data_IF_928231615475
#
_entry.id   IF_928231615475
#
_cell.length_a   1.000
_cell.length_b   1.000
_cell.length_c   1.000
_cell.angle_alpha   90.00
_cell.angle_beta   90.00
_cell.angle_gamma   90.00
#
_symmetry.space_group_name_H-M   'P 1'
#
loop_
_entity.id
_entity.type
_entity.pdbx_description
1 polymer ?
#
# COMPACT_ATOMS: atom_id res chain seq x y z
N UNK A 1 9.85 1.23 -34.89
CA UNK A 1 10.53 2.42 -34.76
C UNK A 1 10.11 3.53 -34.04
N UNK A 2 8.93 4.39 -34.29
CA UNK A 2 8.60 5.72 -33.79
C UNK A 2 7.30 5.17 -32.47
N UNK A 3 7.18 4.39 -32.00
CA UNK A 3 6.35 4.07 -30.84
C UNK A 3 7.04 3.98 -29.78
N UNK A 4 8.59 4.23 -29.67
CA UNK A 4 9.48 4.13 -28.50
C UNK A 4 10.00 5.07 -28.23
N UNK A 5 9.88 6.36 -28.85
CA UNK A 5 10.13 7.45 -28.38
C UNK A 5 9.53 8.66 -28.30
N UNK A 6 7.88 8.03 -28.37
CA UNK A 6 6.95 8.95 -27.46
C UNK A 6 6.43 8.58 -26.17
N UNK A 7 6.89 7.06 -25.75
CA UNK A 7 7.45 6.37 -24.29
C UNK A 7 8.17 7.07 -23.60
N UNK A 8 9.51 7.34 -24.65
CA UNK A 8 10.74 7.88 -23.10
C UNK A 8 10.12 9.67 -22.46
N UNK A 9 9.62 10.29 -23.88
CA UNK A 9 8.90 11.66 -23.41
C UNK A 9 7.64 11.73 -22.50
N UNK A 10 6.77 10.47 -21.96
CA UNK A 10 5.71 10.28 -21.25
C UNK A 10 6.34 9.59 -19.33
N UNK A 11 7.60 9.03 -19.69
CA UNK A 11 8.58 8.93 -18.64
C UNK A 11 9.17 9.84 -18.21
N UNK A 12 9.61 10.66 -18.72
CA UNK A 12 10.07 12.06 -18.21
C UNK A 12 9.11 13.23 -18.10
N UNK A 13 7.89 12.99 -18.39
CA UNK A 13 6.56 13.90 -17.62
C UNK A 13 6.34 13.51 -15.65
N UNK A 14 6.03 12.03 -16.10
CA UNK A 14 6.03 11.72 -14.42
C UNK A 14 7.18 11.83 -13.62
N UNK A 15 8.57 12.15 -14.41
CA UNK A 15 9.44 12.56 -12.95
C UNK A 15 9.98 13.67 -13.64
N UNK A 16 9.42 14.60 -14.35
CA UNK A 16 10.22 15.45 -15.45
C UNK A 16 10.76 16.77 -14.13
N UNK A 17 10.15 17.10 -13.02
CA UNK A 17 11.01 18.42 -12.02
C UNK A 17 12.38 17.86 -11.96
N UNK A 18 12.59 16.30 -11.53
CA UNK A 18 13.98 15.76 -10.83
C UNK A 18 14.96 15.45 -11.67
N UNK A 19 15.26 15.52 -13.00
CA UNK A 19 16.07 15.00 -13.70
C UNK A 19 16.96 16.51 -14.25
N UNK A 20 16.40 17.26 -13.85
CA UNK A 20 17.57 18.42 -14.17
C UNK A 20 18.97 18.60 -13.05
N UNK A 21 19.75 18.14 -13.50
CA UNK A 21 21.30 17.96 -12.27
C UNK A 21 21.82 17.22 -12.01
N UNK A 22 21.35 15.62 -12.23
CA UNK A 22 21.22 14.60 -11.77
C UNK A 22 22.79 14.18 -12.34
N UNK A 23 23.58 13.21 -11.89
CA UNK A 23 24.73 12.80 -12.54
C UNK A 23 23.91 11.52 -13.41
N UNK A 24 25.02 10.72 -14.30
CA UNK A 24 24.56 10.41 -15.16
C UNK A 24 24.32 8.71 -14.65
N UNK A 25 24.80 8.42 -13.74
CA UNK A 25 24.84 7.35 -12.93
C UNK A 25 23.52 7.06 -12.15
N UNK A 26 22.87 8.14 -11.36
CA UNK A 26 21.37 8.91 -10.53
C UNK A 26 20.20 8.45 -11.73
N UNK A 27 20.17 8.76 -13.19
CA UNK A 27 19.48 8.81 -14.11
C UNK A 27 19.33 7.25 -14.57
N UNK A 28 20.22 6.64 -14.63
CA UNK A 28 20.12 5.32 -14.62
C UNK A 28 19.59 4.34 -13.84
N UNK A 29 19.72 5.13 -12.44
CA UNK A 29 18.97 4.36 -11.13
C UNK A 29 17.86 4.62 -11.18
N UNK A 30 17.14 5.83 -11.93
CA UNK A 30 15.83 6.32 -11.80
C UNK A 30 15.46 5.35 -12.99
N UNK A 31 15.93 5.55 -14.06
CA UNK A 31 15.26 4.68 -15.43
C UNK A 31 14.81 3.08 -15.29
N UNK A 32 16.43 2.24 -13.82
CA UNK A 32 15.72 1.26 -13.41
C UNK A 32 14.25 1.21 -12.78
N UNK A 33 14.32 2.03 -11.92
CA UNK A 33 13.11 2.09 -11.05
C UNK A 33 11.81 2.23 -11.88
N UNK A 34 12.08 3.27 -12.68
CA UNK A 34 10.77 3.39 -13.33
C UNK A 34 10.78 1.92 -14.58
N UNK A 35 11.52 1.35 -14.64
CA UNK A 35 11.51 0.03 -15.40
C UNK A 35 10.58 -1.07 -14.87
N UNK A 36 10.58 -0.92 -13.55
CA UNK A 36 10.09 -2.43 -12.93
C UNK A 36 8.58 -2.03 -12.91
N UNK A 37 7.66 -3.62 -13.40
CA UNK A 37 6.78 -3.63 -13.25
C UNK A 37 6.29 -4.03 -12.32
N UNK A 38 5.48 -3.93 -11.13
CA UNK A 38 5.48 -4.25 -10.39
C UNK A 38 3.82 -5.16 -10.03
N UNK A 39 3.00 -5.35 -11.66
CA UNK A 39 2.40 -6.25 -11.74
C UNK A 39 2.63 -7.37 -12.20
N UNK A 40 3.41 -8.00 -12.14
CA UNK A 40 4.09 -9.47 -12.80
C UNK A 40 3.78 -10.39 -11.59
N UNK A 41 2.89 -11.19 -11.96
CA UNK A 41 2.37 -11.94 -10.93
C UNK A 41 1.01 -11.47 -10.23
N UNK A 42 -0.14 -10.75 -10.76
CA UNK A 42 -1.28 -10.02 -10.57
C UNK A 42 -1.95 -11.23 -11.43
N UNK A 43 -1.68 -11.76 -12.15
CA UNK A 43 -2.65 -12.48 -13.40
C UNK A 43 -3.24 -14.04 -12.86
N UNK A 44 -3.76 -14.79 -13.27
CA UNK A 44 -3.33 -15.71 -13.18
C UNK A 44 -1.90 -16.27 -13.96
N UNK A 45 -1.24 -17.45 -13.39
CA UNK A 45 0.04 -17.91 -13.89
C UNK A 45 -0.53 -18.70 -15.26
N UNK A 46 0.56 -18.28 -16.82
CA UNK A 46 0.33 -18.77 -17.94
C UNK A 46 1.37 -20.38 -17.73
N UNK A 47 1.74 -20.96 -16.60
CA UNK A 47 2.49 -21.98 -16.64
C UNK A 47 2.03 -22.73 -15.30
N UNK A 48 2.12 -24.30 -16.53
CA UNK A 48 1.37 -25.59 -15.84
C UNK A 48 2.17 -25.72 -14.42
N UNK A 49 3.11 -25.14 -14.08
CA UNK A 49 4.05 -25.60 -12.87
C UNK A 49 3.31 -25.71 -11.50
N UNK A 50 2.51 -24.20 -11.14
CA UNK A 50 1.91 -23.81 -10.55
C UNK A 50 0.78 -24.61 -10.02
N UNK A 51 -0.07 -25.54 -10.98
CA UNK A 51 -0.83 -26.32 -10.71
C UNK A 51 -0.39 -27.37 -10.59
N UNK A 52 0.54 -27.97 -10.56
CA UNK A 52 1.26 -29.21 -10.66
C UNK A 52 1.27 -29.80 -8.63
N UNK A 53 1.35 -28.76 -7.96
CA UNK A 53 1.29 -28.97 -6.64
C UNK A 53 0.21 -28.53 -5.62
N UNK A 54 -0.64 -27.72 -6.29
CA UNK A 54 -1.67 -27.30 -5.88
C UNK A 54 -3.33 -27.39 -5.76
N UNK A 55 -4.21 -26.81 -4.94
CA UNK A 55 -5.81 -27.45 -4.68
C UNK A 55 -6.54 -25.94 -5.19
N UNK A 56 -5.94 -25.30 -6.79
CA UNK A 56 -6.94 -24.22 -6.69
C UNK A 56 -6.78 -22.71 -6.88
N UNK A 57 -6.01 -22.43 -5.92
CA UNK A 57 -5.29 -20.80 -5.93
C UNK A 57 -4.24 -20.75 -6.25
N UNK A 58 -3.42 -21.35 -6.28
CA UNK A 58 -1.68 -21.90 -6.14
C UNK A 58 -1.46 -21.34 -8.07
N UNK A 59 -2.71 -21.18 -8.97
CA UNK A 59 -2.77 -20.94 -10.28
C UNK A 59 -2.48 -19.18 -10.37
N UNK A 60 -2.92 -18.42 -9.16
CA UNK A 60 -2.71 -17.19 -8.90
C UNK A 60 -1.19 -16.73 -8.56
N UNK A 61 -0.51 -15.95 -9.11
CA UNK A 61 1.00 -15.85 -8.27
C UNK A 61 0.34 -14.51 -7.00
N UNK A 62 -0.89 -14.51 -6.70
CA UNK A 62 -1.12 -13.82 -5.24
C UNK A 62 0.26 -12.38 -4.75
N UNK A 63 0.36 -11.94 -6.09
CA UNK A 63 1.42 -10.49 -6.06
C UNK A 63 0.00 -9.44 -5.69
N UNK A 64 0.63 -8.28 -5.58
CA UNK A 64 -0.27 -7.05 -5.97
C UNK A 64 1.16 -5.58 -6.39
N UNK A 65 0.15 -5.22 -7.47
CA UNK A 65 0.97 -3.59 -7.53
C UNK A 65 0.98 -2.85 -5.90
N UNK A 66 1.75 -2.59 -5.41
CA UNK A 66 1.77 -1.47 -4.05
C UNK A 66 2.61 -0.29 -4.64
N UNK A 67 2.33 0.61 -3.62
CA UNK A 67 3.54 1.63 -3.01
C UNK A 67 3.93 1.99 -1.82
N UNK A 68 5.06 1.35 -1.20
CA UNK A 68 5.56 1.05 -0.15
C UNK A 68 6.99 1.73 -0.09
N UNK A 69 6.98 1.68 1.14
CA UNK A 69 8.37 1.96 1.29
C UNK A 69 9.02 0.32 2.12
N UNK A 70 10.36 0.11 1.40
CA UNK A 70 10.72 -1.36 1.70
C UNK A 70 10.56 -1.74 2.95
N UNK A 71 10.02 -2.78 3.26
CA UNK A 71 9.79 -3.03 5.31
C UNK A 71 9.17 -1.90 6.24
N UNK A 72 8.52 -0.98 5.29
CA UNK A 72 7.64 -0.01 6.12
C UNK A 72 6.52 -0.72 6.87
N UNK A 73 5.51 -0.02 7.80
CA UNK A 73 4.26 -0.87 7.92
C UNK A 73 3.17 -1.06 7.50
N UNK A 74 2.88 -0.06 6.43
CA UNK A 74 1.85 -0.43 5.79
C UNK A 74 2.51 -0.01 4.30
N UNK A 75 1.33 -0.52 3.24
CA UNK A 75 1.74 -0.30 1.76
C UNK A 75 0.51 0.02 1.70
N UNK A 76 0.21 0.75 0.24
CA UNK A 76 -0.95 1.13 -0.49
C UNK A 76 -1.38 0.76 -1.88
N UNK A 77 -2.12 0.02 -2.10
CA UNK A 77 -2.53 -0.91 -3.71
C UNK A 77 -3.94 -0.21 -4.46
N UNK A 78 -4.22 -0.46 -5.35
CA UNK A 78 -5.42 -0.65 -6.72
C UNK A 78 -6.18 -1.32 -5.71
N UNK A 79 -7.55 -1.61 -5.68
CA UNK A 79 -8.29 -2.97 -5.03
C UNK A 79 -9.20 -2.72 -6.58
N UNK A 80 -9.38 -4.31 -6.83
CA UNK A 80 -10.15 -4.67 -7.74
C UNK A 80 -11.42 -5.62 -6.95
N UNK A 81 -10.88 -6.33 -6.06
CA UNK A 81 -11.72 -7.01 -4.70
C UNK A 81 -11.71 -6.48 -3.38
N UNK A 82 -13.06 -6.50 -2.97
CA UNK A 82 -13.08 -6.38 -1.54
C UNK A 82 -13.35 -7.69 -0.85
N UNK A 83 -12.33 -7.90 0.13
CA UNK A 83 -12.37 -9.11 1.38
C UNK A 83 -11.21 -8.54 1.84
N UNK A 84 -11.13 -9.52 3.05
CA UNK A 84 -10.39 -9.29 3.80
C UNK A 84 -9.45 -10.95 3.97
N UNK A 85 -10.68 -12.01 3.08
CA UNK A 85 -10.72 -13.31 2.78
C UNK A 85 -9.25 -13.97 2.68
N UNK A 86 -9.05 -14.76 3.03
CA UNK A 86 -7.66 -15.88 2.36
C UNK A 86 -7.81 -16.18 1.00
N UNK A 87 -6.45 -15.92 1.14
CA UNK A 87 -6.12 -17.16 -0.58
C UNK A 87 -6.97 -15.18 -1.75
N UNK A 88 -7.71 -14.39 -1.57
CA UNK A 88 -7.84 -12.94 -2.12
C UNK A 88 -7.45 -12.09 -2.36
N UNK A 89 -6.10 -11.89 -3.03
CA UNK A 89 -5.44 -10.73 -3.09
C UNK A 89 -6.11 -9.47 -3.16
N UNK A 90 -6.02 -8.31 -2.93
CA UNK A 90 -6.90 -6.80 -2.69
C UNK A 90 -6.48 -7.13 -4.65
N UNK A 91 -5.52 -7.20 -5.68
CA UNK A 91 -5.67 -6.52 -6.22
C UNK A 91 -5.99 -7.95 -7.85
N UNK A 92 -6.36 -7.92 -8.82
CA UNK A 92 -6.51 -9.21 -9.87
C UNK A 92 -6.34 -8.10 -11.15
N UNK A 93 -5.15 -8.49 -11.94
CA UNK A 93 -4.73 -7.70 -12.99
C UNK A 93 -5.90 -8.38 -14.47
N UNK A 94 -6.76 -9.14 -14.28
CA UNK A 94 -7.99 -9.58 -15.35
C UNK A 94 -9.00 -8.45 -14.78
N UNK A 95 -9.36 -8.36 -13.65
CA UNK A 95 -10.20 -7.37 -13.42
C UNK A 95 -10.43 -6.01 -13.94
N UNK A 96 -10.99 -5.45 -14.37
CA UNK A 96 -11.83 -4.70 -15.20
C UNK A 96 -12.02 -3.53 -14.15
N UNK A 97 -12.67 -3.64 -13.20
CA UNK A 97 -13.14 -2.97 -12.22
C UNK A 97 -12.19 -2.58 -10.80
N UNK A 98 -12.54 -1.02 -10.55
CA UNK A 98 -11.68 -0.64 -9.43
C UNK A 98 -12.75 -0.50 -8.63
N UNK A 99 -11.70 -0.46 -7.00
CA UNK A 99 -13.16 0.24 -6.07
C UNK A 99 -12.27 0.75 -5.34
N UNK A 100 -11.06 1.06 -5.30
CA UNK A 100 -10.30 2.37 -4.86
C UNK A 100 -9.13 2.09 -4.70
N UNK A 101 -8.29 2.65 -3.38
CA UNK A 101 -6.77 2.46 -2.90
C UNK A 101 -7.03 1.56 -1.65
N UNK A 102 -6.52 0.42 -1.55
CA UNK A 102 -6.35 -0.24 0.40
C UNK A 102 -5.12 0.31 0.93
N UNK A 103 -5.28 0.60 1.93
CA UNK A 103 -4.24 0.86 3.13
C UNK A 103 -4.12 -0.68 3.69
N UNK A 104 -2.97 -1.41 3.19
CA UNK A 104 -2.86 -3.36 3.20
C UNK A 104 -1.53 -3.57 3.94
N UNK A 105 -1.64 -5.01 4.26
CA UNK A 105 -1.03 -5.26 5.19
C UNK A 105 -0.73 -6.80 4.85
N UNK A 106 -1.50 -7.30 3.02
CA UNK A 106 -1.39 -8.29 2.52
C UNK A 106 0.22 -9.00 2.28
N UNK A 107 0.00 -10.07 2.18
CA UNK A 107 1.44 -10.88 2.12
C UNK A 107 1.58 -11.16 1.14
N UNK A 108 2.42 -10.45 -0.05
CA UNK A 108 2.69 -10.68 -1.40
C UNK A 108 3.39 -12.18 -1.85
N UNK A 109 2.66 -12.71 -2.99
CA UNK A 109 2.93 -13.89 -2.90
C UNK A 109 2.73 -15.17 -2.18
N UNK A 110 1.45 -14.33 -1.07
CA UNK A 110 1.00 -15.92 -0.53
C UNK A 110 -0.78 -15.76 -0.38
N UNK A 111 -0.65 -17.19 0.08
CA UNK A 111 -2.31 -17.58 0.44
C UNK A 111 -2.57 -17.22 2.36
N UNK A 112 -2.87 -15.82 2.50
CA UNK A 112 -2.98 -15.36 3.74
C UNK A 112 -4.03 -14.50 3.59
N UNK A 113 -4.90 -14.12 4.51
CA UNK A 113 -5.53 -12.83 4.80
C UNK A 113 -5.36 -11.11 4.58
N UNK A 114 -5.64 -10.28 4.73
CA UNK A 114 -5.28 -9.10 4.62
C UNK A 114 -5.76 -8.96 6.27
N UNK A 115 -5.55 -7.61 6.70
CA UNK A 115 -5.87 -7.58 8.15
C UNK A 115 -5.97 -6.15 8.54
N UNK A 116 -6.77 -5.18 8.70
CA UNK A 116 -6.94 -3.63 9.56
C UNK A 116 -6.43 -2.80 8.42
N UNK A 117 -6.97 -3.43 7.69
CA UNK A 117 -6.97 -2.68 6.16
C UNK A 117 -8.15 -2.04 5.70
N UNK A 118 -8.45 -0.78 4.84
CA UNK A 118 -9.19 0.68 4.94
C UNK A 118 -9.49 0.68 3.40
N UNK A 119 -10.39 1.45 2.84
CA UNK A 119 -10.19 1.39 1.47
C UNK A 119 -10.68 3.16 0.90
N UNK A 120 -10.29 3.82 0.52
CA UNK A 120 -10.37 4.99 -0.31
C UNK A 120 -10.84 4.96 -1.35
N UNK A 121 -11.70 4.77 -1.36
CA UNK A 121 -12.44 5.01 -3.41
C UNK A 121 -13.06 6.85 -3.39
N UNK A 122 -12.60 6.95 -4.91
CA UNK A 122 -12.80 8.21 -5.25
C UNK A 122 -13.65 8.24 -6.26
N UNK A 123 -14.74 9.13 -6.28
CA UNK A 123 -15.81 8.95 -7.19
C UNK A 123 -16.44 10.43 -7.67
N UNK A 124 -16.80 10.27 -9.33
CA UNK A 124 -17.66 11.72 -9.08
C UNK A 124 -19.26 11.51 -9.58
N UNK A 125 -19.92 12.82 -9.58
CA UNK A 125 -21.49 12.34 -9.85
C UNK A 125 -22.27 12.10 -8.39
N UNK A 126 -22.85 10.70 -8.24
CA UNK A 126 -23.53 10.29 -7.60
C UNK A 126 -22.58 9.45 -6.28
N UNK A 127 -23.09 9.71 -5.31
CA UNK A 127 -22.44 9.23 -3.87
C UNK A 127 -22.89 7.77 -3.86
N UNK A 128 -22.17 7.24 -4.23
CA UNK A 128 -22.21 5.48 -3.73
C UNK A 128 -20.96 4.92 -2.44
N UNK A 129 -21.82 4.19 -1.44
CA UNK A 129 -21.06 3.89 -0.12
C UNK A 129 -20.59 2.76 0.15
N UNK A 130 -20.94 1.62 -0.73
CA UNK A 130 -19.82 -0.15 -0.95
C UNK A 130 -19.03 0.02 -1.72
N UNK A 131 -18.10 -0.79 -1.48
CA UNK A 131 -16.97 -1.04 -2.48
C UNK A 131 -17.30 -1.34 -3.81
N UNK A 132 -18.66 -2.60 -3.79
CA UNK A 132 -19.30 -2.52 -5.24
C UNK A 132 -20.14 -1.77 -5.94
N UNK A 133 -20.25 -0.67 -5.16
CA UNK A 133 -21.20 0.58 -5.84
C UNK A 133 -20.13 1.68 -6.28
N UNK A 134 -19.11 1.76 -5.82
CA UNK A 134 -17.90 2.36 -6.05
C UNK A 134 -17.02 2.32 -6.83
N UNK A 135 -17.56 0.45 -7.02
CA UNK A 135 -16.19 0.02 -8.70
C UNK A 135 -16.58 0.57 -9.84
N UNK A 136 -15.45 1.27 -10.30
CA UNK A 136 -15.61 2.15 -11.75
C UNK A 136 -14.78 1.10 -12.77
N UNK A 137 -15.04 1.76 -14.03
CA UNK A 137 -13.62 0.95 -14.87
C UNK A 137 -12.91 1.85 -14.97
N UNK A 138 -11.50 0.77 -15.35
CA UNK A 138 -10.52 1.33 -15.53
C UNK A 138 -10.09 0.29 -16.95
N UNK A 139 -8.43 0.99 -17.35
CA UNK A 139 -7.83 -0.03 -18.27
C UNK A 139 -6.45 0.39 -17.62
N UNK A 140 -5.60 -0.71 -18.14
CA UNK A 140 -3.87 -0.91 -17.93
C UNK A 140 -3.42 0.17 -18.71
N UNK A 141 -4.19 0.68 -19.95
CA UNK A 141 -3.60 1.48 -21.01
C UNK A 141 -3.67 2.87 -20.31
N UNK A 142 -4.05 3.58 -19.22
CA UNK A 142 -4.44 4.63 -18.67
C UNK A 142 -3.76 4.38 -17.03
N UNK A 143 -3.16 3.09 -16.48
CA UNK A 143 -2.46 2.95 -15.25
C UNK A 143 -1.49 2.89 -15.00
N UNK A 144 -0.61 3.45 -14.69
CA UNK A 144 1.03 3.40 -14.28
C UNK A 144 1.20 3.06 -12.84
N UNK A 145 1.88 2.39 -12.25
CA UNK A 145 2.18 1.66 -11.09
C UNK A 145 3.67 1.57 -11.11
N UNK A 146 4.43 2.02 -10.07
CA UNK A 146 5.83 1.89 -9.93
C UNK A 146 5.86 1.73 -8.27
N UNK A 147 6.75 1.12 -7.39
CA UNK A 147 6.84 0.96 -6.10
C UNK A 147 7.38 2.33 -5.13
N UNK A 148 7.09 3.23 -6.24
CA UNK A 148 7.17 5.20 -5.46
C UNK A 148 5.90 5.76 -5.58
N UNK A 149 5.00 5.22 -6.77
CA UNK A 149 4.08 5.88 -7.63
C UNK A 149 3.22 5.07 -7.84
N UNK A 150 1.70 5.68 -7.43
CA UNK A 150 0.39 4.60 -8.90
C UNK A 150 -0.52 5.65 -8.84
N UNK A 151 -0.83 5.79 -10.11
CA UNK A 151 -1.76 6.80 -10.87
C UNK A 151 -2.56 5.72 -11.93
N UNK A 152 -3.84 6.32 -12.29
CA UNK A 152 -4.82 5.71 -12.73
C UNK A 152 -6.03 6.55 -13.00
N UNK A 153 -6.11 6.84 -14.21
CA UNK A 153 -7.42 7.17 -15.10
C UNK A 153 -8.74 6.66 -15.11
N UNK A 154 -9.85 7.62 -13.98
CA UNK A 154 -11.12 6.98 -14.03
C UNK A 154 -12.58 7.60 -15.08
N UNK A 155 -12.55 6.66 -16.44
CA UNK A 155 -13.21 7.94 -17.41
C UNK A 155 -14.72 7.52 -17.08
N UNK A 156 -15.16 7.24 -16.51
CA UNK A 156 -16.32 6.92 -15.86
C UNK A 156 -16.64 8.11 -15.15
N UNK A 157 -15.75 8.46 -14.20
CA UNK A 157 -15.99 9.77 -13.11
C UNK A 157 -15.90 11.00 -13.28
N UNK A 158 -14.63 10.64 -14.84
CA UNK A 158 -13.70 12.12 -15.15
C UNK A 158 -12.67 12.62 -13.91
N UNK A 159 -11.99 11.66 -13.46
CA UNK A 159 -11.13 11.41 -12.56
C UNK A 159 -9.54 10.86 -12.59
N UNK A 160 -8.32 11.97 -12.54
CA UNK A 160 -7.37 10.76 -12.33
C UNK A 160 -7.28 10.84 -10.98
N UNK A 161 -6.60 9.63 -10.51
CA UNK A 161 -6.25 9.37 -9.07
C UNK A 161 -4.94 8.87 -8.85
N UNK A 162 -4.18 9.29 -7.89
CA UNK A 162 -2.73 8.76 -7.63
C UNK A 162 -2.60 9.19 -6.26
N UNK A 163 -1.68 8.16 -5.92
CA UNK A 163 -0.91 7.95 -4.68
C UNK A 163 0.63 8.05 -4.40
N UNK A 164 0.93 8.36 -3.66
CA UNK A 164 2.51 7.97 -3.25
C UNK A 164 2.39 7.79 -1.31
N UNK A 165 3.11 7.48 -1.04
CA UNK A 165 3.63 6.96 0.42
C UNK A 165 4.46 7.18 1.08
N UNK A 166 4.57 6.83 2.39
CA UNK A 166 5.68 6.43 3.56
C UNK A 166 5.49 5.34 4.22
N UNK A 167 6.21 5.14 5.39
CA UNK A 167 6.09 3.94 6.23
C UNK A 167 4.76 3.66 6.72
N UNK A 168 3.99 5.07 7.00
CA UNK A 168 2.85 4.82 7.81
C UNK A 168 1.97 5.58 7.41
N UNK A 169 2.51 6.09 6.38
CA UNK A 169 1.27 7.49 5.59
C UNK A 169 1.28 7.52 4.12
N UNK A 170 0.56 7.96 3.65
CA UNK A 170 0.17 8.17 1.99
C UNK A 170 -0.24 9.78 2.07
N UNK A 171 -0.18 10.19 0.90
CA UNK A 171 -0.43 11.43 0.31
C UNK A 171 -1.37 11.03 -1.35
N UNK A 172 -2.65 11.06 -1.48
CA UNK A 172 -3.29 10.99 -2.74
C UNK A 172 -4.04 12.44 -3.23
N UNK A 173 -3.87 12.36 -4.33
CA UNK A 173 -4.17 13.45 -5.51
C UNK A 173 -5.22 13.02 -6.34
N UNK A 174 -6.32 13.69 -6.20
CA UNK A 174 -7.72 13.47 -7.24
C UNK A 174 -7.73 15.17 -7.98
N UNK A 175 -7.88 14.29 -9.32
CA UNK A 175 -7.58 15.63 -10.09
C UNK A 175 -9.13 15.24 -10.71
N UNK A 176 -9.95 16.29 -10.96
CA UNK A 176 -11.00 16.58 -11.85
C UNK A 176 -10.54 16.72 -13.20
N UNK A 177 -11.43 16.17 -14.47
CA UNK A 177 -11.85 16.68 -15.31
C UNK A 177 -12.32 17.57 -15.49
N UNK A 178 -13.38 18.13 -14.96
CA UNK A 178 -14.33 18.43 -15.26
C UNK A 178 -14.46 19.33 -13.80
N UNK A 179 -16.19 20.21 -13.74
CA UNK A 179 -16.72 20.28 -12.34
C UNK A 179 -17.43 20.01 -12.19
N UNK A 180 -17.18 19.51 -11.26
CA UNK A 180 -18.88 18.84 -10.19
C UNK A 180 -18.18 18.00 -8.98
N UNK A 181 -19.61 17.62 -7.96
CA UNK A 181 -18.98 17.11 -7.00
C UNK A 181 -18.02 15.99 -7.09
N UNK A 182 -17.15 15.99 -6.18
CA UNK A 182 -16.49 14.75 -6.30
C UNK A 182 -16.58 13.93 -4.68
N UNK A 183 -16.45 12.43 -4.91
CA UNK A 183 -16.39 11.85 -3.24
C UNK A 183 -15.85 11.13 -3.30
N UNK A 184 -15.16 11.36 -1.68
CA UNK A 184 -14.22 10.40 -1.00
C UNK A 184 -14.63 9.48 -0.24
N UNK A 185 -14.97 8.49 -0.49
CA UNK A 185 -15.13 7.45 0.69
C UNK A 185 -14.60 6.16 1.06
N UNK A 186 -14.34 6.38 2.85
CA UNK A 186 -13.63 5.35 3.53
C UNK A 186 -14.03 4.63 3.76
N UNK A 187 -13.84 2.66 3.77
CA UNK A 187 -14.47 2.13 4.24
C UNK A 187 -13.39 1.14 4.88
N UNK A 188 -13.72 0.52 6.07
CA UNK A 188 -13.30 -0.71 6.92
C UNK A 188 -13.38 -1.68 6.50
N UNK A 189 -12.11 -2.51 5.52
CA UNK A 189 -12.72 -3.88 5.03
C UNK A 189 -12.81 -4.89 6.09
N UNK A 190 -13.65 -4.48 6.73
CA UNK A 190 -13.87 -5.57 8.33
C UNK A 190 -14.66 -6.44 7.63
N UNK A 191 -14.26 -8.27 7.20
CA UNK A 191 -15.24 -9.22 6.76
C UNK A 191 -16.05 -9.23 8.33
N UNK A 192 -15.99 -9.03 9.35
CA UNK A 192 -16.35 -9.58 10.30
C UNK A 192 -17.08 -8.76 10.88
N UNK A 193 -17.40 -6.98 10.17
CA UNK A 193 -17.82 -6.54 10.57
C UNK A 193 -18.12 -5.91 11.90
N UNK A 194 -17.08 -5.79 12.40
CA UNK A 194 -16.09 -4.96 13.79
C UNK A 194 -15.48 -3.94 13.58
N UNK A 195 -15.84 -3.38 12.51
CA UNK A 195 -14.95 -2.17 11.61
C UNK A 195 -15.72 -1.13 12.65
N UNK A 196 -15.08 0.52 12.53
CA UNK A 196 -15.53 1.68 13.06
C UNK A 196 -15.24 2.51 12.02
N UNK A 197 -15.88 3.80 11.80
CA UNK A 197 -15.44 4.98 11.21
C UNK A 197 -16.00 5.94 11.40
N UNK A 198 -15.60 7.19 12.09
CA UNK A 198 -16.28 8.33 11.78
C UNK A 198 -15.67 9.31 11.29
N UNK A 199 -16.52 10.20 11.14
CA UNK A 199 -15.94 12.08 10.43
C UNK A 199 -16.17 12.82 11.41
N UNK A 200 -15.47 13.82 11.79
CA UNK A 200 -15.19 14.83 12.46
C UNK A 200 -14.79 16.09 12.22
N UNK A 201 -15.67 16.85 11.56
CA UNK A 201 -15.24 17.77 10.83
C UNK A 201 -14.66 19.02 11.47
N UNK A 202 -15.01 19.08 12.31
CA UNK A 202 -14.17 20.43 13.41
C UNK A 202 -12.39 20.36 13.67
N UNK A 203 -12.12 18.96 13.42
CA UNK A 203 -10.81 18.54 12.96
C UNK A 203 -10.12 19.01 11.96
N UNK A 204 -10.99 18.27 10.84
CA UNK A 204 -10.76 18.08 9.35
C UNK A 204 -10.58 16.55 9.10
N UNK A 205 -10.99 15.60 9.79
CA UNK A 205 -10.41 14.25 9.99
C UNK A 205 -11.62 13.41 9.94
N UNK A 206 -10.93 12.11 9.42
CA UNK A 206 -11.69 10.86 9.20
C UNK A 206 -10.95 9.78 10.34
N UNK A 207 -11.76 9.44 11.26
CA UNK A 207 -11.13 7.93 12.10
C UNK A 207 -11.50 7.19 12.00
N UNK A 208 -10.84 5.89 11.82
CA UNK A 208 -11.48 4.56 11.88
C UNK A 208 -10.68 3.50 12.47
N UNK A 209 -11.13 2.36 13.06
CA UNK A 209 -10.48 1.28 13.18
C UNK A 209 -11.30 0.01 12.74
N UNK A 210 -9.81 -1.07 12.47
CA UNK A 210 -10.53 -2.42 11.87
C UNK A 210 -9.97 -3.63 12.62
N UNK A 211 -10.73 -4.55 13.97
CA UNK A 211 -9.93 -5.43 14.53
C UNK A 211 -9.22 -6.23 13.64
N UNK A 212 -8.37 -6.83 14.05
CA UNK A 212 -7.58 -8.04 13.27
C UNK A 212 -7.69 -9.36 13.82
N UNK A 213 -8.17 -10.37 13.03
CA UNK A 213 -8.82 -11.87 13.21
C UNK A 213 -7.75 -12.26 13.00
N UNK A 214 -7.28 -13.67 13.93
CA UNK A 214 -6.56 -14.81 13.48
C UNK A 214 -6.56 -15.82 12.26
N UNK A 215 -6.32 -16.09 11.67
CA UNK A 215 -6.65 -17.34 10.84
C UNK A 215 -5.83 -18.61 11.22
N UNK A 216 -4.81 -18.57 11.36
CA UNK A 216 -4.03 -19.69 12.17
C UNK A 216 -3.64 -20.17 13.58
N UNK A 217 -4.49 -21.02 14.29
CA UNK A 217 -3.82 -21.20 15.43
C UNK A 217 -4.99 -20.11 16.35
N UNK A 218 -5.92 -19.60 15.96
CA UNK A 218 -6.77 -18.77 16.49
C UNK A 218 -8.25 -18.90 16.06
N UNK A 219 -8.78 -19.83 15.11
CA UNK A 219 -9.74 -19.78 14.52
C UNK A 219 -10.95 -18.69 14.42
N UNK A 220 -9.97 -17.41 14.06
CA UNK A 220 -11.48 -16.23 13.43
C UNK A 220 -10.89 -15.82 14.60
N UNK A 221 -10.85 -15.87 16.21
CA UNK A 221 -10.68 -15.10 17.07
C UNK A 221 -9.81 -13.88 16.92
N UNK A 222 -10.15 -13.02 17.44
CA UNK A 222 -9.68 -11.30 17.69
C UNK A 222 -8.11 -11.71 18.07
N UNK A 223 -7.18 -10.89 17.08
CA UNK A 223 -5.94 -10.92 17.12
C UNK A 223 -5.32 -10.22 18.46
N UNK A 224 -5.71 -9.40 19.25
CA UNK A 224 -5.78 -8.32 20.45
C UNK A 224 -5.39 -7.13 19.92
N UNK A 225 -5.33 -6.96 18.19
CA UNK A 225 -4.70 -5.36 17.96
C UNK A 225 -5.77 -4.92 16.99
N UNK A 226 -5.91 -3.56 16.17
CA UNK A 226 -6.48 -3.46 15.52
C UNK A 226 -5.88 -3.05 14.40
N UNK A 227 -6.23 -2.37 12.87
CA UNK A 227 -5.46 -1.25 12.51
C UNK A 227 -6.33 -0.03 12.26
N UNK A 228 -6.07 0.83 12.76
CA UNK A 228 -5.87 2.32 12.28
C UNK A 228 -5.90 3.31 11.37
N UNK A 229 -7.10 3.99 11.32
CA UNK A 229 -7.15 4.86 9.98
C UNK A 229 -7.08 6.42 10.25
N UNK A 230 -6.55 7.04 10.24
CA UNK A 230 -6.35 8.95 10.48
C UNK A 230 -6.64 9.25 9.11
N UNK A 231 -7.57 9.85 8.10
CA UNK A 231 -7.60 10.35 7.18
C UNK A 231 -7.52 11.92 7.64
N UNK A 232 -6.71 12.88 6.84
CA UNK A 232 -7.10 14.33 6.92
C UNK A 232 -7.10 14.77 5.52
N UNK A 233 -8.01 16.10 5.18
CA UNK A 233 -7.95 16.98 4.06
C UNK A 233 -7.57 18.58 4.08
N UNK A 234 -7.18 18.79 3.31
CA UNK A 234 -6.73 20.22 3.30
C UNK A 234 -8.27 21.48 2.54
N UNK A 235 -8.95 20.81 1.66
CA UNK A 235 -10.01 21.78 1.30
C UNK A 235 -11.28 21.41 2.21
N UNK A 236 -12.28 22.68 2.26
CA UNK A 236 -13.40 21.95 2.98
C UNK A 236 -14.25 21.71 1.75
N UNK A 237 -15.04 19.88 2.63
CA UNK A 237 -15.93 20.03 1.78
C UNK A 237 -17.57 20.31 1.76
N UNK A 238 -18.09 20.29 0.88
CA UNK A 238 -19.24 20.60 0.89
C UNK A 238 -20.16 20.11 1.49
N UNK A 239 -19.83 18.51 1.60
CA UNK A 239 -21.18 17.32 2.77
C UNK A 239 -20.24 16.86 3.23
N UNK A 240 -20.10 16.02 4.03
CA UNK A 240 -19.59 15.22 4.79
C UNK A 240 -20.79 14.36 5.46
N UNK A 241 -20.52 13.01 5.88
CA UNK A 241 -21.34 12.22 6.60
C UNK A 241 -20.57 10.82 6.80
N UNK A 242 -21.50 10.34 7.70
CA UNK A 242 -20.85 8.44 8.13
C UNK A 242 -22.07 7.82 8.32
N UNK A 243 -21.85 6.61 7.90
CA UNK A 243 -22.74 5.53 8.46
C UNK A 243 -22.60 4.26 8.92
N UNK A 244 -23.04 3.05 9.55
CA UNK A 244 -22.15 1.92 9.41
C UNK A 244 -21.03 1.26 8.83
N UNK A 245 -20.89 1.25 7.80
CA UNK A 245 -20.06 0.84 6.67
C UNK A 245 -18.79 1.86 6.41
N UNK A 246 -19.21 2.86 6.18
CA UNK A 246 -18.76 4.36 6.04
C UNK A 246 -18.56 5.57 6.05
N UNK A 247 -17.27 6.49 5.87
CA UNK A 247 -17.43 8.06 5.77
C UNK A 247 -17.45 8.24 4.54
N UNK A 248 -17.78 9.45 4.25
CA UNK A 248 -17.82 10.20 3.11
C UNK A 248 -17.44 11.76 3.53
N UNK A 249 -16.71 11.81 2.07
CA UNK A 249 -16.66 13.79 1.97
C UNK A 249 -16.92 13.89 0.52
N UNK A 250 -17.57 15.06 0.37
CA UNK A 250 -17.86 15.51 -0.83
C UNK A 250 -17.48 17.01 -1.08
N UNK A 251 -16.50 17.01 -2.15
CA UNK A 251 -16.21 18.09 -2.38
C UNK A 251 -16.92 19.06 -3.63
N UNK A 252 -16.50 20.37 -3.47
CA UNK A 252 -16.92 20.81 -5.57
C UNK A 252 -15.34 20.86 -6.04
N UNK A 253 -15.50 19.54 -7.14
CA UNK A 253 -14.57 19.74 -7.69
C UNK A 253 -14.24 20.48 -8.96
N UNK A 254 -12.53 20.91 -9.27
CA UNK A 254 -12.74 21.51 -10.23
C UNK A 254 -11.80 21.31 -11.13
N UNK A 255 -12.51 21.58 -12.29
CA UNK A 255 -11.23 20.74 -13.68
C UNK A 255 -10.17 21.03 -13.35
N UNK A 256 -8.63 20.23 -13.62
CA UNK A 256 -7.54 20.70 -13.15
C UNK A 256 -7.01 20.41 -11.94
N UNK A 257 -8.28 21.02 -11.04
CA UNK A 257 -7.66 21.86 -9.85
C UNK A 257 -8.07 20.12 -9.04
N UNK A 258 -6.19 19.75 -8.26
CA UNK A 258 -6.04 18.65 -7.44
C UNK A 258 -7.03 18.70 -6.20
N UNK A 259 -7.79 17.67 -5.52
CA UNK A 259 -7.96 17.74 -4.43
C UNK A 259 -7.25 16.76 -3.44
N UNK A 260 -6.25 16.83 -2.34
CA UNK A 260 -5.47 16.37 -1.42
C UNK A 260 -5.87 15.76 -0.57
N UNK A 261 -5.84 15.02 -0.23
CA UNK A 261 -5.93 13.96 0.97
C UNK A 261 -5.05 13.15 1.41
N UNK A 262 -4.58 13.02 2.59
CA UNK A 262 -3.98 12.03 3.17
C UNK A 262 -4.13 11.30 4.32
N UNK A 263 -3.45 10.15 4.61
CA UNK A 263 -3.65 8.98 5.24
C UNK A 263 -2.62 8.76 6.31
N UNK A 264 -2.62 8.33 7.69
CA UNK A 264 -1.76 7.19 8.29
C UNK A 264 -2.62 6.72 9.15
N UNK A 265 -1.88 5.33 9.03
CA UNK A 265 -1.87 4.43 9.69
C UNK A 265 -1.12 4.49 11.15
N UNK A 266 -2.08 2.96 11.84
CA UNK A 266 -0.90 2.42 13.50
C UNK A 266 -1.67 1.35 13.85
N UNK A 267 -1.29 0.40 14.02
CA UNK A 267 -2.19 -0.71 15.10
C UNK A 267 -1.74 -0.63 16.55
N UNK A 268 -1.32 0.90 17.06
CA UNK A 268 -1.56 1.02 18.63
C UNK A 268 -2.52 1.63 19.06
N UNK A 269 -3.29 2.47 17.53
CA UNK A 269 -4.34 3.04 18.25
C UNK A 269 -4.52 4.68 17.51
N UNK A 270 -5.65 5.53 17.92
CA UNK A 270 -5.62 6.85 17.18
C UNK A 270 -4.00 7.70 17.62
N UNK A 271 -4.15 8.10 18.75
CA UNK A 271 -2.76 8.52 19.05
C UNK A 271 -1.41 8.00 18.13
N UNK A 272 -1.42 6.86 18.37
CA UNK A 272 -0.42 6.24 17.06
C UNK A 272 -0.36 7.01 15.78
N UNK A 273 -1.45 7.04 15.16
CA UNK A 273 -1.82 7.27 13.60
C UNK A 273 -1.78 9.12 13.37
N UNK A 274 -2.29 9.50 14.55
CA UNK A 274 -2.10 10.45 15.00
C UNK A 274 -0.04 11.27 15.13
N UNK A 275 0.58 10.34 15.68
CA UNK A 275 2.20 11.00 15.85
C UNK A 275 2.41 10.42 14.32
N UNK A 276 2.32 9.26 13.76
CA UNK A 276 2.70 8.98 12.50
C UNK A 276 2.37 10.03 11.67
N UNK A 277 1.34 10.64 11.03
CA UNK A 277 0.85 11.64 10.54
C UNK A 277 1.85 12.85 10.47
N UNK A 278 1.78 13.52 12.07
CA UNK A 278 2.68 14.25 12.44
C UNK A 278 4.16 14.29 11.88
N UNK A 279 4.47 13.20 11.72
CA UNK A 279 5.93 13.06 11.60
C UNK A 279 6.41 12.30 9.90
N UNK A 280 5.48 12.11 9.32
CA UNK A 280 5.57 11.59 7.96
C UNK A 280 4.65 12.48 6.59
N UNK A 281 3.13 12.62 7.26
CA UNK A 281 2.62 13.96 6.48
C UNK A 281 2.19 15.14 6.57
N UNK A 282 2.18 15.70 8.05
CA UNK A 282 2.04 16.92 8.17
C UNK A 282 3.57 17.98 7.64
N UNK A 283 2.37 18.71 6.87
CA UNK A 283 3.45 20.00 5.73
C UNK A 283 4.07 19.38 4.40
N UNK A 284 4.32 18.39 4.32
CA UNK A 284 4.73 17.08 3.56
C UNK A 284 4.08 17.49 2.25
N UNK A 285 4.27 17.67 1.19
CA UNK A 285 3.60 17.68 -0.08
C UNK A 285 3.64 16.82 -0.98
N UNK A 286 2.49 16.05 -1.53
CA UNK A 286 2.64 14.87 -2.93
C UNK A 286 4.02 14.89 -3.33
N UNK A 287 4.54 15.34 -4.07
CA UNK A 287 5.96 15.60 -4.69
C UNK A 287 6.98 15.33 -3.96
N UNK A 288 7.10 16.11 -2.63
CA UNK A 288 8.02 15.68 -1.98
C UNK A 288 7.79 14.62 -0.78
N UNK A 289 6.95 13.71 -0.93
CA UNK A 289 6.86 12.13 -0.55
C UNK A 289 7.07 11.28 -1.47
N UNK A 290 6.80 11.62 -2.65
CA UNK A 290 7.24 11.12 -3.77
C UNK A 290 8.65 10.82 -4.19
N UNK A 291 9.24 12.07 -4.04
CA UNK A 291 10.76 12.06 -4.26
C UNK A 291 11.61 11.99 -3.11
N UNK A 292 11.29 11.67 -1.77
CA UNK A 292 11.58 10.86 -0.63
C UNK A 292 11.69 9.33 -1.20
N UNK A 293 10.48 8.44 -1.57
CA UNK A 293 10.06 7.23 -1.76
C UNK A 293 11.18 7.23 -3.05
N UNK A 294 11.32 7.71 -4.19
CA UNK A 294 12.18 7.41 -5.43
C UNK A 294 13.63 7.56 -4.58
N UNK A 295 13.96 8.42 -3.84
CA UNK A 295 15.04 8.19 -3.21
C UNK A 295 15.73 6.65 -2.45
N UNK A 296 14.56 7.04 -1.16
CA UNK A 296 14.95 5.52 -1.01
C UNK A 296 14.50 3.77 -1.65
N UNK A 297 13.97 3.57 -2.94
CA UNK A 297 13.77 2.51 -3.89
C UNK A 297 15.04 2.79 -4.34
N UNK A 298 15.62 3.86 -4.86
CA UNK A 298 17.23 4.05 -5.59
C UNK A 298 18.32 3.37 -4.81
N UNK A 299 18.13 3.89 -3.60
CA UNK A 299 18.82 3.03 -2.25
C UNK A 299 18.93 2.05 -2.24
N UNK A 300 17.95 1.39 -2.10
CA UNK A 300 17.51 -0.05 -1.43
C UNK A 300 17.48 -1.28 -3.00
N UNK A 301 17.24 -0.55 -4.01
CA UNK A 301 18.00 -1.27 -5.04
C UNK A 301 19.15 -1.27 -5.56
N UNK A 302 19.85 -0.51 -5.41
CA UNK A 302 21.03 0.04 -5.80
C UNK A 302 21.93 -0.25 -4.52
N UNK A 303 21.76 -1.11 -3.73
CA UNK A 303 22.56 -1.59 -2.51
C UNK A 303 23.64 -3.08 -3.20
N UNK A 304 22.56 -3.56 -4.24
CA UNK A 304 23.00 -4.33 -5.40
C UNK A 304 23.02 -3.84 -7.04
N UNK A 305 24.29 -3.91 -7.43
CA UNK A 305 24.12 -3.53 -8.84
C UNK A 305 24.22 -4.83 -9.59
N UNK A 306 23.42 -4.75 -10.47
CA UNK A 306 23.39 -6.28 -11.79
C UNK A 306 24.08 -5.51 -12.84
N UNK A 307 24.82 -5.56 -13.69
CA UNK A 307 25.48 -5.74 -15.19
C UNK A 307 24.71 -7.01 -15.70
N UNK A 308 23.87 -7.23 -16.66
CA UNK A 308 23.51 -7.67 -18.22
C UNK A 308 23.10 -7.22 -19.09
N UNK A 309 23.77 -7.83 -20.43
CA UNK A 309 23.28 -6.58 -21.67
C UNK A 309 21.73 -7.24 -22.14
N UNK A 310 21.24 -7.85 -21.16
CA UNK A 310 19.80 -8.00 -21.34
C UNK A 310 18.61 -7.15 -20.09
N UNK A 311 18.50 -6.92 -20.66
CA UNK A 311 17.12 -5.60 -19.60
C UNK A 311 16.43 -6.14 -18.67
N UNK A 312 16.09 -7.06 -19.65
CA UNK A 312 14.54 -7.86 -19.27
C UNK A 312 15.08 -8.56 -17.49
N UNK A 313 16.43 -9.19 -17.99
CA UNK A 313 17.20 -9.83 -16.78
C UNK A 313 17.45 -9.24 -15.51
N UNK A 314 17.72 -7.69 -15.93
CA UNK A 314 17.72 -6.99 -14.87
C UNK A 314 16.67 -6.33 -14.06
N UNK A 315 15.42 -5.88 -15.02
CA UNK A 315 14.35 -5.68 -14.61
C UNK A 315 13.64 -6.86 -13.71
N UNK A 316 14.04 -8.12 -13.93
CA UNK A 316 13.74 -9.50 -13.21
C UNK A 316 14.28 -9.26 -11.92
N UNK A 317 15.40 -9.23 -11.85
CA UNK A 317 16.05 -9.15 -10.72
C UNK A 317 15.59 -7.72 -9.83
N UNK A 318 15.39 -6.89 -10.19
CA UNK A 318 14.65 -5.62 -9.17
C UNK A 318 13.01 -5.66 -9.25
N UNK A 319 12.64 -6.37 -10.17
CA UNK A 319 10.99 -6.89 -9.35
C UNK A 319 11.08 -7.76 -8.79
N UNK A 320 11.79 -8.90 -8.52
CA UNK A 320 12.25 -9.96 -7.40
C UNK A 320 12.54 -9.53 -6.41
N UNK A 321 13.25 -8.35 -6.02
CA UNK A 321 14.24 -7.94 -5.03
C UNK A 321 12.92 -6.69 -4.42
N UNK A 322 12.44 -5.88 -5.16
CA UNK A 322 10.88 -5.46 -5.11
C UNK A 322 9.99 -6.12 -4.27
N UNK A 323 9.67 -7.20 -4.64
CA UNK A 323 8.48 -8.27 -3.72
C UNK A 323 9.31 -8.96 -2.39
N UNK A 324 10.46 -9.00 -2.56
CA UNK A 324 10.95 -9.37 -1.36
C UNK A 324 11.19 -8.33 0.11
N UNK A 325 11.18 -7.07 -0.57
CA UNK A 325 10.70 -6.03 0.02
C UNK A 325 9.34 -5.71 1.02
N UNK A 326 8.62 -6.18 0.52
CA UNK A 326 7.35 -6.31 1.48
C UNK A 326 7.45 -6.90 2.94
N UNK A 327 8.64 -7.71 2.95
CA UNK A 327 8.61 -8.47 4.21
C UNK A 327 9.78 -8.94 4.36
N UNK A 328 10.31 -8.81 6.17
CA UNK A 328 8.88 -8.32 6.98
C UNK A 328 8.63 -7.39 7.40
N UNK A 329 7.54 -6.75 7.35
CA UNK A 329 7.24 -5.04 7.13
C UNK A 329 7.34 -4.56 9.14
N UNK A 330 7.30 -3.73 9.44
CA UNK A 330 7.13 -2.93 10.41
C UNK A 330 5.81 -3.04 11.25
N UNK A 331 6.16 -2.93 12.74
CA UNK A 331 4.36 -2.80 13.42
C UNK A 331 4.68 -2.15 14.15
N UNK A 332 5.62 -1.41 14.49
CA UNK A 332 6.24 0.28 15.53
C UNK A 332 5.49 1.19 14.56
N UNK A 333 4.73 1.68 14.81
CA UNK A 333 4.80 3.53 14.77
C UNK A 333 6.06 4.11 15.27
N UNK A 334 6.09 5.43 15.10
CA UNK A 334 7.41 6.60 14.54
C UNK A 334 7.84 6.54 16.28
N UNK A 335 6.94 6.24 17.27
CA UNK A 335 7.76 6.75 18.58
C UNK A 335 7.79 5.53 19.33
N UNK A 336 8.14 4.30 18.65
CA UNK A 336 8.40 2.89 18.59
C UNK A 336 7.54 2.17 19.30
N UNK A 337 5.62 2.81 19.49
CA UNK A 337 4.48 1.73 20.02
C UNK A 337 4.19 0.76 18.89
N UNK A 338 4.47 -0.13 19.83
CA UNK A 338 3.80 -1.63 18.72
C UNK A 338 2.73 -2.54 19.90
N UNK A 339 1.53 -3.12 19.02
CA UNK A 339 0.83 -3.93 19.63
C UNK A 339 1.65 -5.28 20.81
N UNK A 340 1.36 -5.45 21.32
CA UNK A 340 2.18 -7.46 22.19
C UNK A 340 1.57 -7.97 21.89
N UNK A 341 2.05 -9.03 21.12
CA UNK A 341 1.56 -10.64 20.62
C UNK A 341 1.43 -11.61 21.69
N UNK A 342 1.84 -11.75 22.96
CA UNK A 342 1.90 -12.59 23.62
C UNK A 342 0.85 -12.63 25.12
N UNK A 343 0.25 -11.37 25.15
CA UNK A 343 -0.63 -11.05 26.46
C UNK A 343 -2.21 -11.36 26.34
N UNK A 344 -3.25 -11.70 25.16
CA UNK A 344 -4.31 -11.21 24.94
C UNK A 344 -4.52 -10.18 25.67
N UNK A 345 -3.65 -8.97 26.52
CA UNK A 345 -4.29 -8.33 26.98
C UNK A 345 -4.19 -7.04 26.13
N UNK A 346 -4.84 -5.77 25.28
CA UNK A 346 -4.69 -4.89 24.45
C UNK A 346 -3.56 -3.80 25.00
N UNK A 347 -2.57 -4.30 25.47
CA UNK A 347 -1.26 -3.47 25.87
C UNK A 347 0.18 -2.61 24.54
N UNK A 348 0.18 -1.87 24.73
CA UNK A 348 1.45 -1.50 23.71
C UNK A 348 2.44 -1.56 24.85
N UNK A 349 3.85 -1.90 23.65
CA UNK A 349 4.77 -1.95 24.31
C UNK A 349 6.19 -0.99 23.18
N UNK A 350 6.87 -0.27 23.94
CA UNK A 350 7.99 0.47 23.34
C UNK A 350 9.25 -0.26 22.53
N UNK A 351 10.10 0.08 21.68
CA UNK A 351 11.01 -0.79 21.37
C UNK A 351 11.19 0.11 19.95
N UNK A 352 13.02 0.58 19.45
CA UNK A 352 13.03 1.18 18.68
C UNK A 352 12.68 0.40 16.92
N UNK A 353 12.03 -0.38 16.82
CA UNK A 353 11.49 -1.26 15.82
C UNK A 353 11.33 -2.59 15.59
N UNK A 354 9.97 -2.84 15.66
CA UNK A 354 9.54 -4.17 15.69
C UNK A 354 9.16 -4.53 14.02
N UNK A 355 9.71 -5.98 13.80
CA UNK A 355 9.33 -6.82 12.48
C UNK A 355 8.54 -7.72 12.52
N UNK A 356 7.99 -8.24 11.60
CA UNK A 356 7.23 -9.36 11.97
C UNK A 356 8.12 -10.59 10.88
N UNK A 357 8.04 -11.76 11.50
CA UNK A 357 8.34 -13.00 10.39
C UNK A 357 7.62 -13.93 10.15
N UNK A 358 7.25 -14.07 9.17
CA UNK A 358 6.39 -15.29 8.48
C UNK A 358 7.54 -16.27 8.10
N UNK A 359 6.39 -17.31 8.24
CA UNK A 359 7.54 -18.83 7.71
C UNK A 359 8.17 -18.99 6.44
N UNK A 360 7.98 -18.44 5.61
CA UNK A 360 8.33 -18.79 4.10
C UNK A 360 9.27 -17.36 4.15
N UNK A 361 9.56 -16.35 5.18
CA UNK A 361 10.36 -15.51 4.64
C UNK A 361 11.79 -15.88 5.93
N UNK A 362 11.73 -17.63 6.01
CA UNK A 362 12.98 -17.56 6.72
C UNK A 362 14.14 -18.29 6.08
N UNK A 363 13.64 -19.08 4.51
CA UNK A 363 14.69 -19.76 4.13
C UNK A 363 15.62 -18.67 3.23
N UNK A 364 15.17 -17.59 2.66
CA UNK A 364 15.60 -16.54 1.19
C UNK A 364 15.81 -15.19 1.80
N UNK A 365 14.15 -14.82 2.16
CA UNK A 365 14.46 -13.36 2.14
C UNK A 365 14.93 -13.02 3.53
N UNK A 366 15.23 -13.43 4.57
CA UNK A 366 15.84 -13.54 5.48
C UNK A 366 17.52 -13.21 5.52
N UNK A 367 17.72 -13.76 4.67
CA UNK A 367 19.22 -14.02 4.53
C UNK A 367 19.48 -13.11 3.46
N UNK A 368 19.24 -12.55 2.29
CA UNK A 368 18.93 -11.31 1.50
C UNK A 368 18.78 -10.21 2.26
N UNK A 369 18.04 -10.10 3.32
CA UNK A 369 18.01 -8.86 4.01
C UNK A 369 18.83 -8.58 5.12
N UNK A 370 19.86 -9.69 5.80
CA UNK A 370 20.97 -9.79 6.06
C UNK A 370 22.26 -9.00 5.41
N UNK A 371 22.18 -9.53 4.11
CA UNK A 371 23.27 -8.53 2.91
C UNK A 371 23.01 -7.67 2.73
N UNK A 372 21.03 -6.84 2.24
CA UNK A 372 21.17 -5.74 1.88
C UNK A 372 21.09 -4.36 3.00
N UNK A 373 20.42 -5.14 3.81
CA UNK A 373 19.85 -4.31 4.71
C UNK A 373 20.35 -4.81 6.53
N UNK A 374 21.65 -4.55 6.70
CA UNK A 374 21.95 -5.44 8.15
C UNK A 374 21.43 -5.09 9.78
N UNK A 375 20.71 -3.70 9.20
CA UNK A 375 19.92 -3.44 10.77
C UNK A 375 18.62 -4.29 10.77
N UNK A 376 18.18 -4.65 9.64
CA UNK A 376 16.97 -6.09 9.95
C UNK A 376 17.70 -7.41 10.20
N UNK A 377 17.90 -7.16 11.78
CA UNK A 377 18.38 -8.56 12.18
C UNK A 377 17.46 -9.05 13.26
N UNK A 378 16.53 -10.41 13.36
CA UNK A 378 16.34 -10.86 14.16
C UNK A 378 17.41 -11.18 15.06
N UNK A 379 16.55 -10.82 16.33
CA UNK A 379 17.35 -11.84 17.33
C UNK A 379 16.82 -12.73 17.68
N UNK A 380 16.94 -14.31 17.38
CA UNK A 380 15.92 -15.05 18.09
C UNK A 380 16.10 -15.29 19.53
N UNK A 381 14.26 -15.31 20.00
CA UNK A 381 14.06 -15.26 20.74
C UNK A 381 14.22 -16.60 22.00
N UNK A 382 15.68 -16.85 22.62
CA UNK A 382 15.52 -17.54 23.47
C UNK A 382 14.50 -18.21 24.55
N UNK A 383 13.93 -18.83 24.19
CA UNK A 383 12.44 -19.39 25.58
C UNK A 383 14.05 -19.78 26.39
N UNK A 384 14.21 -19.68 27.89
CA UNK A 384 14.28 -20.23 28.92
C UNK A 384 13.65 -21.65 29.11
N UNK A 385 14.73 -22.40 28.46
CA UNK A 385 14.36 -23.99 28.91
C UNK A 385 14.34 -24.03 30.33
N UNK A 386 13.34 -24.42 31.15
CA UNK A 386 13.06 -25.17 32.48
C UNK A 386 13.70 -26.41 32.82
N UNK A 387 14.23 -26.17 33.29
CA UNK A 387 15.12 -27.42 33.40
C UNK A 387 14.44 -28.89 34.01
N UNK A 388 14.59 -29.73 33.59
CA UNK A 388 14.06 -31.13 33.72
C UNK A 388 14.12 -31.83 34.73
N UNK A 389 13.40 -31.39 36.15
CA UNK A 389 12.56 -32.62 36.78
C UNK A 389 11.79 -32.07 37.88
#
# INVERSE_FOLDING_TARGET
>A
MIRYLTFAFLLLWACGSTARGLSKHDREHLRQLCALNTMVGTAPANTKTAGLFGKGSEEHGQTMPAVLVPNGQNFWTPQTRESERKCLSPYYYTDTKLQGFRNSHWTSGSCTQDYGSFTISTLSGKLRKTAQECATSFSHADEISHPHYYSVRLPEEHLTTEMTASSHAAIFRITPEQDGPVHIVVTPNSDEKEGHIEVEPEHKTIYGYNPVHRIYQGWGERAGFSGHLLLTYEDNPISCGQDDNCAWLTFQGKAGKPIIIKAASSFTGREGAEINYQAEAEGVSFEQMKESLIRIWIRHLHAIDIEDTDTARINQFYGALYRASFMPHEMSDVDGSYPRFASGQKTVAKNSSLLTLHFASITATSRCGTLSEPCIRSTPYSTPMSPPT
#
